data_IF_275919059686
#
_entry.id   IF_275919059686
#
_cell.length_a   1.000
_cell.length_b   1.000
_cell.length_c   1.000
_cell.angle_alpha   90.00
_cell.angle_beta   90.00
_cell.angle_gamma   90.00
#
_symmetry.space_group_name_H-M   'P 1'
#
loop_
_entity.id
_entity.type
_entity.pdbx_description
1 polymer ?
#
# COMPACT_ATOMS: atom_id res chain seq x y z
N UNK A 1 2.61 -23.84 22.92
CA UNK A 1 2.67 -22.62 22.92
C UNK A 1 3.41 -21.57 21.89
N UNK A 2 2.62 -21.96 20.91
CA UNK A 2 3.08 -21.66 18.78
C UNK A 2 2.29 -20.89 18.69
N UNK A 3 1.45 -19.94 19.18
CA UNK A 3 0.79 -18.59 18.96
C UNK A 3 0.81 -17.06 19.07
N UNK A 4 1.68 -17.45 20.43
CA UNK A 4 1.81 -15.94 21.30
C UNK A 4 2.58 -14.69 20.59
N UNK A 5 3.45 -15.00 19.58
CA UNK A 5 3.90 -13.95 18.69
C UNK A 5 2.82 -13.02 18.00
N UNK A 6 2.28 -13.73 17.11
CA UNK A 6 1.15 -13.34 15.49
C UNK A 6 -0.20 -12.87 16.09
N UNK A 7 -0.39 -13.46 17.38
CA UNK A 7 -1.68 -13.21 18.13
C UNK A 7 -1.87 -11.50 18.59
N UNK A 8 -2.80 -10.68 17.76
CA UNK A 8 -3.09 -9.44 17.94
C UNK A 8 -2.27 -8.80 17.34
N UNK A 9 -1.56 -8.96 16.44
CA UNK A 9 -0.76 -8.54 15.09
C UNK A 9 -1.47 -8.38 13.94
N UNK A 10 -2.70 -9.47 13.86
CA UNK A 10 -3.50 -9.40 12.42
C UNK A 10 -3.67 -8.37 11.62
N UNK A 11 -3.97 -7.02 12.20
CA UNK A 11 -3.97 -5.30 11.93
C UNK A 11 -3.04 -5.06 11.21
N UNK A 12 -1.92 -5.63 11.93
CA UNK A 12 -0.30 -5.00 11.49
C UNK A 12 -0.15 -5.92 10.05
N UNK A 13 -0.08 -7.09 10.46
CA UNK A 13 0.20 -8.17 9.54
C UNK A 13 -0.63 -7.59 7.98
N UNK A 14 -1.65 -7.73 7.60
CA UNK A 14 -2.77 -7.10 6.75
C UNK A 14 -3.16 -5.77 6.46
N UNK A 15 -2.56 -5.24 7.52
CA UNK A 15 -3.11 -3.05 7.53
C UNK A 15 -4.25 -3.02 7.14
N UNK A 16 -4.97 -2.18 6.13
CA UNK A 16 -6.12 -1.50 5.44
C UNK A 16 -6.22 -2.78 4.30
N UNK A 17 -5.84 -3.92 3.99
CA UNK A 17 -5.93 -4.72 2.88
C UNK A 17 -7.72 -4.54 2.62
N UNK A 18 -8.45 -5.35 3.51
CA UNK A 18 -10.04 -5.14 3.70
C UNK A 18 -10.51 -3.52 2.56
N UNK A 19 -10.05 -2.80 3.07
CA UNK A 19 -10.69 -1.50 2.62
C UNK A 19 -10.04 -1.36 1.26
N UNK A 20 -8.88 -1.91 0.82
CA UNK A 20 -8.44 -1.77 -0.69
C UNK A 20 -9.43 -2.90 -0.94
N UNK A 21 -9.44 -4.18 -1.13
CA UNK A 21 -10.27 -5.29 -1.42
C UNK A 21 -11.89 -4.63 -1.87
N UNK A 22 -12.38 -4.01 -1.01
CA UNK A 22 -14.03 -3.17 -0.97
C UNK A 22 -13.81 -2.15 -1.82
N UNK A 23 -12.48 -1.27 -1.54
CA UNK A 23 -12.85 0.05 -2.59
C UNK A 23 -12.77 -0.41 -4.20
N UNK A 24 -11.87 -1.51 -4.59
CA UNK A 24 -11.66 -2.05 -5.80
C UNK A 24 -13.27 -2.76 -6.31
N UNK A 25 -13.70 -4.01 -5.19
CA UNK A 25 -14.38 -4.36 -6.02
C UNK A 25 -15.85 -3.65 -6.23
N UNK A 26 -16.03 -2.70 -4.92
CA UNK A 26 -17.48 -2.12 -5.03
C UNK A 26 -17.72 -0.74 -5.92
N UNK A 27 -16.42 -0.36 -6.16
CA UNK A 27 -16.31 0.53 -7.02
C UNK A 27 -15.40 0.96 -8.02
N UNK A 28 -14.31 1.05 -7.95
CA UNK A 28 -12.89 0.87 -9.06
C UNK A 28 -13.28 0.20 -10.15
N UNK A 29 -13.24 -1.34 -9.67
CA UNK A 29 -13.51 -2.09 -10.79
C UNK A 29 -14.71 -1.75 -11.45
N UNK A 30 -16.30 -1.90 -11.26
CA UNK A 30 -17.47 -1.14 -12.03
C UNK A 30 -17.13 0.12 -12.83
N UNK A 31 -16.51 1.11 -12.10
CA UNK A 31 -15.99 2.45 -12.69
C UNK A 31 -15.14 1.68 -14.21
N UNK A 32 -13.87 1.13 -13.74
CA UNK A 32 -12.86 0.90 -14.86
C UNK A 32 -13.51 -0.23 -15.96
N UNK A 33 -14.64 -0.82 -15.59
CA UNK A 33 -15.92 -1.81 -16.85
C UNK A 33 -16.41 -1.01 -17.87
N UNK A 34 -16.80 0.51 -17.59
CA UNK A 34 -17.54 0.91 -18.35
C UNK A 34 -16.95 1.47 -19.53
N UNK A 35 -15.48 1.80 -19.53
CA UNK A 35 -14.46 1.50 -20.52
C UNK A 35 -14.07 0.60 -21.27
N UNK A 36 -14.33 -0.65 -21.02
CA UNK A 36 -13.98 -1.77 -21.43
C UNK A 36 -15.28 -2.35 -22.31
N UNK A 37 -16.77 -1.74 -21.96
CA UNK A 37 -17.92 -2.56 -23.02
C UNK A 37 -17.91 -1.92 -23.89
N UNK A 38 -17.74 -1.08 -24.61
CA UNK A 38 -17.81 -0.55 -26.26
C UNK A 38 -19.47 -0.08 -25.91
N UNK A 39 -19.39 1.57 -25.72
CA UNK A 39 -20.80 2.19 -25.60
C UNK A 39 -20.30 3.96 -25.89
N UNK A 40 -21.09 4.69 -24.31
CA UNK A 40 -20.92 5.79 -24.09
C UNK A 40 -19.02 6.48 -24.03
N UNK A 41 -18.32 5.01 -23.77
CA UNK A 41 -17.17 5.26 -22.64
C UNK A 41 -15.80 4.86 -24.00
N UNK A 42 -15.26 5.97 -24.16
CA UNK A 42 -14.11 5.21 -25.28
C UNK A 42 -12.81 4.80 -24.13
N UNK A 43 -12.03 3.54 -24.49
CA UNK A 43 -10.90 3.05 -23.79
C UNK A 43 -9.58 4.33 -23.16
N UNK A 44 -9.72 5.72 -24.51
CA UNK A 44 -8.77 6.42 -24.33
C UNK A 44 -9.14 7.25 -23.08
N UNK A 45 -10.86 7.69 -22.73
CA UNK A 45 -10.90 8.16 -22.21
C UNK A 45 -10.95 7.44 -20.04
N UNK A 46 -10.27 6.37 -20.20
CA UNK A 46 -10.20 5.27 -19.17
C UNK A 46 -9.38 6.27 -18.03
N UNK A 47 -8.41 7.09 -18.37
CA UNK A 47 -7.58 8.16 -17.32
C UNK A 47 -8.46 8.99 -16.85
N UNK A 48 -10.17 9.47 -17.07
CA UNK A 48 -11.02 10.16 -16.03
C UNK A 48 -11.37 8.72 -14.68
N UNK A 49 -11.11 7.59 -14.82
CA UNK A 49 -11.41 6.96 -13.61
C UNK A 49 -10.57 6.90 -12.62
N UNK A 50 -8.79 7.13 -13.05
CA UNK A 50 -8.01 7.49 -12.46
C UNK A 50 -7.66 8.73 -12.29
N UNK A 51 -8.37 10.24 -12.50
CA UNK A 51 -8.43 10.98 -12.12
C UNK A 51 -9.65 11.15 -10.86
N UNK A 52 -10.25 10.74 -10.78
CA UNK A 52 -11.78 10.87 -10.17
C UNK A 52 -11.39 10.19 -8.56
N UNK A 53 -11.07 8.70 -8.45
CA UNK A 53 -10.79 7.86 -7.44
C UNK A 53 -9.20 8.19 -7.13
N UNK A 54 -8.55 9.33 -7.85
CA UNK A 54 -7.15 9.70 -7.75
C UNK A 54 -6.50 9.98 -6.07
N UNK A 55 -7.37 10.35 -5.12
CA UNK A 55 -7.40 11.00 -4.06
C UNK A 55 -7.72 9.58 -2.71
N UNK A 56 -8.55 9.11 -3.69
CA UNK A 56 -9.18 7.48 -2.47
C UNK A 56 -7.90 6.69 -2.69
N UNK A 57 -7.25 6.69 -4.18
CA UNK A 57 -6.04 5.71 -4.11
C UNK A 57 -5.10 6.06 -3.81
N UNK A 58 -4.82 7.25 -3.35
CA UNK A 58 -3.40 7.72 -3.03
C UNK A 58 -3.62 7.49 -1.26
N UNK A 59 -4.83 7.71 -0.19
CA UNK A 59 -5.10 7.51 1.31
C UNK A 59 -4.43 5.93 1.10
N UNK A 60 -5.34 5.24 0.20
CA UNK A 60 -5.36 4.04 0.51
C UNK A 60 -3.85 3.20 0.65
N UNK A 61 -3.55 3.56 -0.32
CA UNK A 61 -2.23 2.52 -0.83
C UNK A 61 -1.10 3.82 0.09
N UNK A 62 -0.89 4.82 0.33
CA UNK A 62 -0.32 5.37 1.31
C UNK A 62 0.00 4.46 2.18
N UNK A 63 -1.20 4.77 2.89
CA UNK A 63 -1.62 3.85 4.42
C UNK A 63 -0.97 2.50 4.06
N UNK A 64 -1.06 1.84 3.25
CA UNK A 64 -1.01 0.60 3.14
C UNK A 64 0.52 -0.20 2.84
N UNK A 65 1.00 1.28 2.40
CA UNK A 65 2.68 1.35 2.00
C UNK A 65 3.38 1.74 3.08
N UNK A 66 3.23 2.31 3.63
CA UNK A 66 3.47 2.53 5.35
C UNK A 66 3.38 1.67 6.34
N UNK A 67 2.35 0.74 6.36
CA UNK A 67 1.69 -0.61 7.23
C UNK A 67 3.16 -1.47 7.15
N UNK A 68 2.77 -1.46 5.33
CA UNK A 68 3.84 -2.73 5.12
C UNK A 68 5.44 -2.85 5.35
N UNK A 69 5.71 -2.03 6.06
CA UNK A 69 7.19 -2.16 7.01
C UNK A 69 7.01 -2.75 8.01
N UNK A 70 6.69 -2.86 8.69
CA UNK A 70 5.73 -3.54 10.24
C UNK A 70 5.43 -4.68 9.60
N UNK A 71 4.67 -4.88 9.07
CA UNK A 71 3.89 -6.29 8.02
C UNK A 71 5.52 -6.94 8.21
N UNK A 72 6.06 -6.21 6.98
CA UNK A 72 7.10 -7.28 6.12
C UNK A 72 8.06 -7.93 7.59
N UNK A 73 8.46 -6.93 8.80
CA UNK A 73 8.84 -7.25 10.00
C UNK A 73 8.53 -8.67 10.88
N UNK A 74 7.13 -8.02 10.93
CA UNK A 74 6.54 -9.74 11.97
C UNK A 74 6.38 -10.88 11.11
N UNK A 75 6.65 -10.77 9.33
CA UNK A 75 6.46 -11.91 9.04
C UNK A 75 8.34 -12.67 8.99
N UNK A 76 9.33 -11.39 9.02
CA UNK A 76 10.84 -11.96 8.50
C UNK A 76 11.03 -12.44 10.64
N UNK A 77 10.19 -11.52 11.48
CA UNK A 77 10.41 -12.17 12.91
C UNK A 77 9.69 -13.73 13.26
N UNK A 78 8.98 -14.00 12.58
CA UNK A 78 8.51 -15.11 12.78
C UNK A 78 9.42 -16.66 12.37
N UNK A 79 9.78 -17.09 13.87
CA UNK A 79 10.61 -17.89 13.97
C UNK A 79 10.06 -19.22 13.92
N UNK A 80 8.91 -19.34 14.50
CA UNK A 80 7.94 -20.82 14.37
C UNK A 80 7.48 -21.22 13.22
N UNK A 81 8.00 -20.26 11.89
CA UNK A 81 6.68 -20.83 11.24
C UNK A 81 5.98 -21.16 10.74
N UNK A 82 5.16 -19.94 11.59
CA UNK A 82 3.58 -20.10 12.02
C UNK A 82 2.45 -20.18 10.05
N UNK A 83 3.46 -19.04 9.59
CA UNK A 83 3.08 -18.39 8.47
C UNK A 83 3.02 -19.83 7.29
N UNK A 84 3.89 -20.39 6.81
CA UNK A 84 3.91 -21.85 6.46
C UNK A 84 3.28 -22.64 6.97
N UNK A 85 2.92 -23.31 8.09
CA UNK A 85 1.61 -24.10 8.39
C UNK A 85 0.55 -23.74 8.12
N UNK A 86 -0.13 -21.93 8.28
CA UNK A 86 -1.27 -21.75 7.39
C UNK A 86 -1.11 -22.26 6.00
N UNK A 87 0.09 -21.95 4.71
CA UNK A 87 -0.24 -21.70 4.11
C UNK A 87 -0.34 -23.50 3.74
N UNK A 88 0.51 -24.44 4.34
CA UNK A 88 0.17 -25.61 4.02
C UNK A 88 -1.23 -26.36 4.23
N UNK A 89 -2.08 -26.11 5.60
CA UNK A 89 -3.18 -26.13 6.22
C UNK A 89 -4.35 -25.71 5.20
N UNK A 90 -4.17 -24.66 4.91
CA UNK A 90 -5.26 -23.97 3.60
C UNK A 90 -4.37 -24.04 2.08
N UNK A 91 -4.33 -25.47 1.97
CA UNK A 91 -3.75 -25.41 0.97
C UNK A 91 -3.53 -24.65 -0.52
N UNK A 92 -2.47 -23.36 -0.19
CA UNK A 92 -1.78 -22.01 -0.42
C UNK A 92 -1.01 -22.06 -1.52
N UNK A 93 -1.63 -21.75 -2.39
CA UNK A 93 -0.54 -21.73 -3.58
C UNK A 93 0.89 -21.26 -3.55
N UNK A 94 0.75 -20.38 -3.31
CA UNK A 94 1.77 -19.56 -2.97
C UNK A 94 2.10 -18.79 -1.31
N UNK A 95 3.13 -18.25 -0.50
CA UNK A 95 3.22 -17.69 0.69
C UNK A 95 2.15 -16.69 0.68
N UNK A 96 2.10 -16.74 1.88
CA UNK A 96 0.87 -15.06 2.87
C UNK A 96 2.20 -14.06 2.03
N UNK A 97 3.75 -13.65 1.16
CA UNK A 97 4.30 -12.81 1.37
C UNK A 97 3.69 -12.01 0.20
N UNK A 98 3.29 -12.98 -0.83
CA UNK A 98 3.09 -13.40 -2.07
C UNK A 98 1.95 -12.94 -2.73
N UNK A 99 1.27 -12.74 -1.37
CA UNK A 99 -0.48 -12.00 -1.74
C UNK A 99 -0.33 -10.42 -0.83
N UNK A 100 0.59 -10.17 0.01
CA UNK A 100 1.02 -9.08 0.89
C UNK A 100 1.44 -8.01 -0.04
N UNK A 101 2.47 -8.56 -1.14
CA UNK A 101 2.83 -7.52 -2.19
C UNK A 101 1.96 -7.05 -3.22
N UNK A 102 0.61 -7.82 -3.46
CA UNK A 102 0.13 -7.41 -4.61
C UNK A 102 -0.42 -5.69 -4.98
N UNK A 103 -0.98 -5.62 -3.48
CA UNK A 103 -1.25 -3.92 -4.13
C UNK A 103 -0.25 -3.28 -4.45
N UNK A 104 1.00 -3.52 -3.39
CA UNK A 104 2.50 -2.46 -4.16
C UNK A 104 2.20 -2.95 -6.03
N UNK A 105 2.19 -3.80 -6.15
CA UNK A 105 2.49 -4.57 -7.37
C UNK A 105 1.19 -3.93 -8.50
N UNK A 106 0.00 -3.66 -7.77
CA UNK A 106 -1.07 -3.07 -8.45
C UNK A 106 -0.95 -1.74 -8.66
N UNK A 107 -0.47 -0.97 -8.04
CA UNK A 107 -0.53 0.92 -8.22
C UNK A 107 0.87 0.97 -8.49
N UNK A 108 1.40 0.02 -8.91
CA UNK A 108 2.97 -0.20 -10.40
C UNK A 108 2.02 -0.24 -11.92
N UNK A 109 1.34 -0.74 -11.25
CA UNK A 109 0.81 -1.78 -12.67
C UNK A 109 -0.18 -0.82 -13.24
N UNK A 110 -0.66 -0.07 -12.72
CA UNK A 110 -1.83 1.15 -13.44
C UNK A 110 -0.75 2.10 -14.18
N UNK A 111 0.40 2.32 -13.52
CA UNK A 111 1.29 3.48 -14.00
C UNK A 111 1.75 2.90 -15.36
N UNK A 112 2.28 1.78 -15.53
CA UNK A 112 2.56 1.31 -16.83
C UNK A 112 1.44 0.47 -18.12
N UNK A 113 0.48 0.62 -17.61
CA UNK A 113 -0.61 0.41 -18.32
C UNK A 113 -1.17 1.27 -18.78
N UNK A 114 -1.30 2.48 -17.99
CA UNK A 114 -1.62 4.21 -18.93
C UNK A 114 -0.70 4.81 -19.58
N UNK A 115 0.99 4.42 -19.61
CA UNK A 115 1.80 4.61 -20.21
C UNK A 115 1.67 4.37 -21.51
N UNK A 116 1.39 2.64 -21.56
CA UNK A 116 1.19 2.04 -22.56
C UNK A 116 0.40 2.54 -23.66
N UNK A 117 -1.41 2.62 -23.11
CA UNK A 117 -2.07 3.28 -23.43
C UNK A 117 -2.28 4.26 -24.05
N UNK A 118 -1.56 5.29 -23.36
CA UNK A 118 -1.42 6.91 -24.19
C UNK A 118 -0.22 6.89 -25.21
N UNK A 119 0.94 5.73 -25.06
CA UNK A 119 1.60 5.66 -26.11
C UNK A 119 0.90 5.00 -27.19
N UNK A 120 -0.12 4.62 -27.47
CA UNK A 120 -0.99 4.27 -28.32
C UNK A 120 -1.94 4.86 -29.22
N UNK A 121 -2.44 6.14 -28.26
CA UNK A 121 -2.71 6.87 -28.76
C UNK A 121 -2.81 7.98 -29.15
N UNK A 122 -3.18 8.78 -30.01
CA UNK A 122 -2.99 10.05 -30.87
C UNK A 122 -2.58 11.07 -29.31
N UNK A 123 -1.14 11.99 -29.71
CA UNK A 123 -1.52 13.25 -28.50
C UNK A 123 -2.30 13.57 -28.47
N UNK A 124 -3.41 14.48 -29.73
CA UNK A 124 -4.58 14.74 -29.60
C UNK A 124 -5.46 14.24 -28.86
N UNK A 125 -5.37 12.85 -28.24
CA UNK A 125 -6.70 12.85 -27.64
C UNK A 125 -6.26 11.66 -26.55
N UNK A 126 -5.15 11.95 -26.09
CA UNK A 126 -4.63 11.12 -25.19
C UNK A 126 -4.79 12.18 -23.51
N UNK A 127 -5.18 13.10 -24.01
CA UNK A 127 -5.44 14.17 -22.42
C UNK A 127 -5.37 13.86 -21.20
N UNK A 128 -7.04 12.53 -21.06
CA UNK A 128 -6.93 12.36 -19.88
C UNK A 128 -6.54 11.07 -19.33
N UNK A 129 -6.08 10.03 -20.29
CA UNK A 129 -4.78 9.62 -19.77
C UNK A 129 -3.39 9.26 -19.17
N UNK A 130 -2.60 11.29 -19.95
CA UNK A 130 -2.10 11.89 -19.26
C UNK A 130 -2.40 11.46 -17.76
N UNK A 131 -3.51 12.99 -17.34
CA UNK A 131 -3.51 13.37 -16.71
C UNK A 131 -3.78 12.31 -15.51
N UNK A 132 -4.59 10.97 -15.84
CA UNK A 132 -4.41 9.68 -14.74
C UNK A 132 -3.07 9.03 -14.51
N UNK A 133 -2.20 8.79 -15.34
CA UNK A 133 -0.78 8.62 -15.41
C UNK A 133 0.14 9.69 -13.78
N UNK A 134 -0.33 11.22 -14.59
CA UNK A 134 0.04 11.69 -13.36
C UNK A 134 -0.34 11.40 -12.26
N UNK A 135 -1.40 11.06 -11.62
CA UNK A 135 -2.03 10.98 -10.32
C UNK A 135 -1.79 9.38 -10.23
N UNK A 136 -1.56 8.48 -10.80
CA UNK A 136 -0.90 6.87 -10.67
C UNK A 136 0.56 7.50 -10.16
N UNK A 137 1.26 8.55 -11.14
CA UNK A 137 2.85 8.26 -10.51
C UNK A 137 3.14 9.00 -9.40
N UNK A 138 2.23 9.54 -8.53
CA UNK A 138 2.27 10.55 -7.46
C UNK A 138 1.77 9.65 -6.41
N UNK A 139 1.61 8.57 -6.34
CA UNK A 139 0.78 7.61 -5.38
C UNK A 139 2.01 7.25 -4.91
N UNK A 140 2.94 6.49 -5.99
CA UNK A 140 4.37 5.74 -4.79
C UNK A 140 5.10 7.08 -4.10
N UNK A 141 5.25 7.53 -5.08
CA UNK A 141 5.98 8.74 -4.50
C UNK A 141 5.51 9.14 -3.03
N UNK A 142 4.34 9.92 -2.87
CA UNK A 142 3.72 10.14 -1.70
C UNK A 142 4.25 8.80 -0.55
N UNK A 143 3.97 7.66 -1.25
CA UNK A 143 4.53 6.62 -0.28
C UNK A 143 5.32 6.76 -0.38
N UNK A 144 6.43 7.03 -0.79
CA UNK A 144 7.94 6.77 -0.80
C UNK A 144 8.42 7.71 1.11
N UNK A 145 7.98 9.03 0.49
CA UNK A 145 7.95 10.35 0.99
C UNK A 145 7.13 10.00 2.30
N UNK A 146 5.85 9.44 3.17
CA UNK A 146 5.49 9.36 4.04
C UNK A 146 6.36 8.24 5.00
N UNK A 147 7.02 7.12 4.33
CA UNK A 147 7.27 6.10 4.58
C UNK A 147 8.80 6.80 5.44
N UNK A 148 9.43 7.24 4.26
CA UNK A 148 10.57 8.20 4.59
C UNK A 148 10.32 8.90 6.05
N UNK A 149 9.53 10.29 6.43
CA UNK A 149 9.28 10.80 7.17
C UNK A 149 8.99 10.42 8.32
N UNK A 150 7.80 8.96 8.28
CA UNK A 150 8.00 7.79 9.52
C UNK A 150 9.40 7.50 9.95
N UNK A 151 10.36 6.69 9.37
CA UNK A 151 11.73 6.56 9.61
C UNK A 151 12.34 7.57 9.83
N UNK A 152 12.29 8.58 10.17
CA UNK A 152 12.85 9.87 10.14
C UNK A 152 12.15 10.31 11.97
N UNK A 153 11.05 10.14 11.65
CA UNK A 153 10.33 9.97 12.85
C UNK A 153 10.98 9.47 14.32
N UNK A 154 10.79 7.68 13.53
CA UNK A 154 11.36 6.82 14.58
C UNK A 154 12.68 7.07 15.12
N UNK A 155 14.24 7.80 14.04
CA UNK A 155 14.82 8.04 14.54
C UNK A 155 15.14 9.20 15.61
N UNK A 156 14.33 9.76 15.29
CA UNK A 156 14.31 11.18 16.79
C UNK A 156 13.48 10.58 17.42
N UNK A 157 12.49 10.01 17.78
CA UNK A 157 11.91 8.94 18.77
C UNK A 157 13.08 8.24 19.45
N UNK A 158 14.05 7.40 19.07
CA UNK A 158 14.82 6.68 19.11
C UNK A 158 16.14 7.44 19.88
N UNK A 159 16.57 8.62 19.13
CA UNK A 159 17.58 9.75 19.61
C UNK A 159 16.76 10.22 20.96
N UNK A 160 15.60 11.13 21.00
CA UNK A 160 14.93 11.74 22.38
C UNK A 160 14.67 10.26 23.60
N UNK A 161 14.77 9.44 23.70
CA UNK A 161 14.72 8.05 24.52
C UNK A 161 15.40 8.20 25.39
N UNK A 162 16.85 7.99 24.78
CA UNK A 162 18.19 8.11 25.59
C UNK A 162 17.96 9.87 26.20
N UNK A 163 18.05 10.21 25.43
CA UNK A 163 17.15 11.83 26.28
C UNK A 163 17.06 12.30 27.12
N UNK A 164 15.67 11.26 27.10
CA UNK A 164 14.51 11.49 28.15
C UNK A 164 14.98 10.63 29.27
N UNK A 165 15.44 9.26 29.14
CA UNK A 165 15.74 8.66 30.23
C UNK A 165 17.01 9.46 30.94
N UNK A 166 17.73 9.99 30.22
CA UNK A 166 19.19 10.28 31.00
C UNK A 166 18.27 11.88 31.81
N UNK A 167 17.30 12.53 31.41
CA UNK A 167 16.63 13.25 31.95
C UNK A 167 15.76 12.92 33.58
N UNK A 168 15.24 11.73 33.12
CA UNK A 168 14.23 11.19 34.10
C UNK A 168 15.30 10.68 34.98
N UNK A 169 16.50 10.22 35.01
CA UNK A 169 17.47 9.53 35.52
C UNK A 169 18.22 10.91 36.76
N UNK A 170 18.36 11.82 36.27
CA UNK A 170 19.08 12.85 36.64
C UNK A 170 17.84 13.40 38.06
N UNK A 171 16.34 13.99 37.54
CA UNK A 171 14.97 14.18 37.77
C UNK A 171 15.03 13.01 39.11
N UNK A 172 14.33 11.96 39.05
CA UNK A 172 14.52 10.61 39.98
C UNK A 172 15.41 10.57 41.08
N UNK A 173 16.98 10.76 40.59
CA UNK A 173 17.72 9.91 41.72
C UNK A 173 18.41 11.58 42.82
N UNK A 174 17.53 12.38 42.31
CA UNK A 174 18.09 13.82 43.02
C UNK A 174 16.88 13.99 44.59
N UNK A 175 16.53 13.25 44.96
CA UNK A 175 15.99 13.09 46.04
C UNK A 175 16.01 12.16 47.86
#
# INVERSE_FOLDING_TARGET
MLRAFVVGKEAIVFGNLAEICDFHEKVFEPELCKYAGGGDFLPEDVGHCFVSHGDRLAELYVDYCVNKVDSTQILIEDTDNFFQRLQIHYDLAEPLQSFLIKPVQRITKYQLILRELRDCCDKSSAGELHEGLEVMLAVPKKANEAIHLRMLQVRHAIFCLPALAFYFKIYMNSG
#
